data_IF_680689070758
#
_entry.id   IF_680689070758
#
_cell.length_a   1.000
_cell.length_b   1.000
_cell.length_c   1.000
_cell.angle_alpha   90.00
_cell.angle_beta   90.00
_cell.angle_gamma   90.00
#
_symmetry.space_group_name_H-M   'P 1'
#
loop_
_entity.id
_entity.type
_entity.pdbx_description
1 polymer ?
#
# COMPACT_ATOMS: atom_id res chain seq x y z
N UNK A 1 3.92 16.03 -16.06
CA UNK A 1 3.57 17.39 -15.14
C UNK A 1 2.95 16.52 -13.93
N UNK A 2 4.66 17.59 -12.94
CA UNK A 2 4.56 17.41 -11.69
C UNK A 2 3.64 17.92 -10.98
N UNK A 3 3.33 17.49 -9.81
CA UNK A 3 2.55 18.29 -8.93
C UNK A 3 3.12 19.28 -8.50
N UNK A 4 4.26 19.69 -8.41
CA UNK A 4 5.01 20.91 -7.94
C UNK A 4 4.89 22.15 -8.67
N UNK A 5 4.88 21.52 -10.49
CA UNK A 5 4.38 22.31 -11.12
C UNK A 5 2.66 23.01 -11.45
N UNK A 6 1.81 21.72 -10.96
CA UNK A 6 0.71 21.98 -10.47
C UNK A 6 0.70 23.12 -9.55
N UNK A 7 1.22 23.12 -8.86
CA UNK A 7 0.80 24.04 -7.65
C UNK A 7 0.96 25.29 -7.82
N UNK A 8 2.75 25.46 -8.69
CA UNK A 8 3.32 26.62 -8.90
C UNK A 8 1.88 27.75 -9.91
N UNK A 9 1.62 26.92 -11.08
CA UNK A 9 0.80 27.21 -11.73
C UNK A 9 -0.44 27.60 -11.02
N UNK A 10 -1.13 26.90 -10.34
CA UNK A 10 -2.31 27.09 -10.06
C UNK A 10 -2.24 28.44 -8.96
N UNK A 11 -1.31 28.58 -7.73
CA UNK A 11 -0.79 29.81 -7.33
C UNK A 11 -0.91 31.01 -8.22
N UNK A 12 -0.01 30.88 -9.22
CA UNK A 12 -0.48 32.08 -10.25
C UNK A 12 -1.43 32.54 -10.57
N UNK A 13 -2.26 31.00 -10.71
CA UNK A 13 -3.87 31.64 -11.27
C UNK A 13 -4.45 32.19 -10.41
N UNK A 14 -4.65 31.56 -9.20
CA UNK A 14 -5.01 32.43 -7.83
C UNK A 14 -5.09 33.46 -7.40
N UNK A 15 -3.94 34.08 -7.73
CA UNK A 15 -2.93 35.59 -7.67
C UNK A 15 -4.13 36.43 -8.49
N UNK A 16 -4.45 35.72 -9.96
CA UNK A 16 -5.21 36.47 -10.91
C UNK A 16 -6.53 37.84 -10.55
N UNK A 17 -6.26 38.69 -10.76
CA UNK A 17 -7.50 39.55 -10.42
C UNK A 17 -8.60 39.15 -10.47
N UNK A 18 -9.01 38.23 -11.73
CA UNK A 18 -10.59 37.81 -12.39
C UNK A 18 -10.71 37.33 -11.10
N UNK A 19 -10.27 36.59 -9.97
CA UNK A 19 -10.82 35.74 -9.43
C UNK A 19 -11.28 36.32 -7.91
N UNK A 20 -10.60 37.35 -7.72
CA UNK A 20 -10.98 38.30 -6.24
C UNK A 20 -12.51 38.76 -5.96
N UNK A 21 -13.59 38.68 -7.17
CA UNK A 21 -14.88 39.06 -7.01
C UNK A 21 -15.64 37.48 -6.45
N UNK A 22 -14.99 36.25 -6.80
CA UNK A 22 -15.27 34.77 -6.11
C UNK A 22 -15.54 35.15 -4.65
N UNK A 23 -13.84 35.79 -4.12
CA UNK A 23 -13.46 35.15 -3.00
C UNK A 23 -14.28 36.37 -1.92
N UNK A 24 -14.47 37.67 -2.53
CA UNK A 24 -15.57 38.70 -2.03
C UNK A 24 -16.84 38.23 -1.71
N UNK A 25 -17.57 37.79 -2.75
CA UNK A 25 -18.80 36.93 -2.55
C UNK A 25 -18.91 35.62 -1.63
N UNK A 26 -17.61 34.90 -1.22
CA UNK A 26 -18.14 33.95 -0.34
C UNK A 26 -17.88 34.34 1.05
N UNK A 27 -17.04 35.12 1.25
CA UNK A 27 -16.85 36.36 2.47
C UNK A 27 -18.05 36.77 2.81
N UNK A 28 -18.69 37.15 2.01
CA UNK A 28 -20.54 37.18 2.53
C UNK A 28 -21.08 36.52 2.80
N UNK A 29 -21.36 35.37 2.30
CA UNK A 29 -21.81 33.75 2.58
C UNK A 29 -21.46 33.03 3.94
N UNK A 30 -19.81 33.53 4.26
CA UNK A 30 -19.33 32.68 5.10
C UNK A 30 -18.10 33.41 6.34
N UNK A 31 -19.02 33.88 7.51
CA UNK A 31 -18.45 34.87 8.45
C UNK A 31 -16.44 34.21 8.73
N UNK A 32 -16.19 33.12 8.59
CA UNK A 32 -15.13 32.66 9.19
C UNK A 32 -13.90 33.18 7.61
N UNK A 33 -14.57 33.15 6.54
CA UNK A 33 -13.50 33.53 5.27
C UNK A 33 -13.82 35.09 5.20
N UNK A 34 -14.71 35.86 6.46
CA UNK A 34 -14.76 37.37 5.90
C UNK A 34 -13.66 37.83 6.61
N UNK A 35 -12.62 37.55 7.80
CA UNK A 35 -11.49 37.70 8.32
C UNK A 35 -9.96 37.53 7.72
N UNK A 36 -9.97 37.28 6.44
CA UNK A 36 -9.21 37.17 5.76
C UNK A 36 -9.13 38.01 4.50
N UNK A 37 -8.51 38.95 4.18
CA UNK A 37 -8.35 40.16 3.42
C UNK A 37 -8.52 39.34 1.86
N UNK A 38 -7.44 38.19 1.23
CA UNK A 38 -7.31 37.75 0.56
C UNK A 38 -7.52 35.65 0.48
N UNK A 39 -7.76 35.30 -0.25
CA UNK A 39 -7.35 34.24 -0.71
C UNK A 39 -6.52 33.41 -0.42
N UNK A 40 -5.00 34.36 -0.56
CA UNK A 40 -3.77 34.06 -0.57
C UNK A 40 -3.73 33.87 1.11
N UNK A 41 -4.00 34.85 1.89
CA UNK A 41 -4.10 34.80 3.55
C UNK A 41 -4.80 33.87 4.01
N UNK A 42 -5.86 33.37 3.39
CA UNK A 42 -6.79 32.17 3.97
C UNK A 42 -5.75 30.88 3.88
N UNK A 43 -5.39 31.04 2.58
CA UNK A 43 -4.21 29.78 2.46
C UNK A 43 -3.06 29.60 3.40
N UNK A 44 -2.58 30.95 3.60
CA UNK A 44 -1.10 30.96 4.33
C UNK A 44 -1.67 30.49 5.90
N UNK A 45 -2.86 31.04 5.97
CA UNK A 45 -3.20 30.46 7.32
C UNK A 45 -3.65 28.62 7.84
N UNK A 46 -3.67 28.28 6.57
CA UNK A 46 -3.65 26.58 6.37
C UNK A 46 -2.44 25.92 6.60
N UNK A 47 -1.75 26.52 6.00
CA UNK A 47 0.14 26.30 5.93
C UNK A 47 0.26 25.30 7.07
N UNK A 48 1.29 24.75 7.23
CA UNK A 48 1.74 24.11 8.75
C UNK A 48 2.00 24.71 9.54
N UNK A 49 2.82 25.82 9.07
CA UNK A 49 3.53 26.79 9.98
C UNK A 49 3.21 28.06 10.21
N UNK A 50 1.95 27.60 10.12
CA UNK A 50 0.95 29.05 10.77
C UNK A 50 0.75 29.33 11.97
N UNK A 51 0.68 30.61 12.35
CA UNK A 51 0.30 30.57 14.01
C UNK A 51 -1.42 29.88 14.50
N UNK A 52 -2.13 29.66 13.40
CA UNK A 52 -3.18 29.74 13.54
C UNK A 52 -3.53 28.05 14.60
N UNK A 53 -4.62 28.25 15.48
CA UNK A 53 -5.00 26.65 15.71
C UNK A 53 -5.52 25.89 14.48
N UNK A 54 -5.38 24.12 15.45
CA UNK A 54 -5.87 23.38 14.35
C UNK A 54 -7.80 23.49 14.46
N UNK A 55 -8.26 24.42 14.93
CA UNK A 55 -10.01 24.63 15.06
C UNK A 55 -10.04 25.45 13.77
N UNK A 56 -9.46 26.52 14.31
CA UNK A 56 -9.76 27.79 13.37
C UNK A 56 -8.89 26.99 11.22
N UNK A 57 -8.20 26.32 11.33
CA UNK A 57 -7.63 25.71 9.93
C UNK A 57 -8.80 24.32 10.02
N UNK A 58 -9.64 23.74 10.37
CA UNK A 58 -10.70 23.09 10.05
C UNK A 58 -11.42 23.81 9.88
N UNK A 59 -12.09 25.06 10.58
CA UNK A 59 -13.26 26.22 9.95
C UNK A 59 -12.89 26.36 8.71
N UNK A 60 -11.26 26.98 8.60
CA UNK A 60 -11.40 27.64 6.60
C UNK A 60 -11.54 26.63 5.71
N UNK A 61 -11.23 25.24 6.17
CA UNK A 61 -10.79 24.54 5.28
C UNK A 61 -12.38 23.97 4.72
N UNK A 62 -13.11 23.94 6.40
CA UNK A 62 -14.88 24.00 5.85
C UNK A 62 -15.71 24.59 5.39
N UNK A 63 -15.52 25.96 5.34
CA UNK A 63 -15.68 26.96 4.65
C UNK A 63 -15.27 27.02 2.45
N UNK A 64 -14.29 26.75 2.97
CA UNK A 64 -13.60 26.26 1.06
C UNK A 64 -14.37 25.23 0.66
N UNK A 65 -14.45 24.38 1.22
CA UNK A 65 -15.01 22.93 0.68
C UNK A 65 -16.57 22.67 0.89
N UNK A 66 -17.10 23.90 1.64
CA UNK A 66 -18.65 24.29 1.44
C UNK A 66 -18.70 24.84 0.11
N UNK A 67 -18.45 26.28 0.06
CA UNK A 67 -18.23 26.78 -0.94
C UNK A 67 -18.28 26.10 -2.76
N UNK A 68 -16.81 25.32 -2.45
CA UNK A 68 -16.97 24.55 -3.99
C UNK A 68 -17.97 23.70 -3.88
N UNK A 69 -18.58 22.99 -2.87
CA UNK A 69 -19.77 22.09 -3.20
C UNK A 69 -20.91 22.99 -3.28
N UNK A 70 -21.60 23.79 -2.98
CA UNK A 70 -22.46 24.97 -3.42
C UNK A 70 -22.82 25.34 -4.88
N UNK A 71 -21.11 25.95 -5.03
CA UNK A 71 -20.75 27.11 -6.58
C UNK A 71 -19.33 26.04 -6.91
N UNK A 72 -19.15 24.78 -7.53
CA UNK A 72 -18.33 24.49 -7.95
C UNK A 72 -17.88 25.02 -9.20
N UNK A 73 -16.30 25.42 -9.45
CA UNK A 73 -16.01 26.34 -10.38
C UNK A 73 -14.50 25.77 -10.23
N UNK A 74 -13.77 26.23 -11.25
CA UNK A 74 -11.97 25.35 -11.66
C UNK A 74 -11.50 26.40 -10.11
N UNK A 75 -12.02 27.87 -10.17
CA UNK A 75 -11.44 28.64 -9.01
C UNK A 75 -11.25 27.66 -7.34
N UNK A 76 -12.36 26.90 -7.09
CA UNK A 76 -12.56 26.34 -5.88
C UNK A 76 -11.65 25.15 -5.90
N UNK A 77 -11.65 24.22 -7.36
CA UNK A 77 -10.81 23.45 -7.07
C UNK A 77 -9.03 23.92 -6.90
N UNK A 78 -8.46 24.64 -7.64
CA UNK A 78 -7.15 25.34 -7.44
C UNK A 78 -7.28 25.89 -6.08
N UNK A 79 -8.25 26.41 -5.45
CA UNK A 79 -8.10 26.88 -3.93
C UNK A 79 -7.96 25.39 -3.06
N UNK A 80 -8.42 24.49 -3.63
CA UNK A 80 -8.44 23.50 -2.51
C UNK A 80 -6.99 22.38 -3.04
N UNK A 81 -6.76 21.90 -3.94
CA UNK A 81 -5.69 21.89 -3.99
C UNK A 81 -4.38 22.34 -3.80
N UNK A 82 -4.00 23.72 -3.80
CA UNK A 82 -3.34 24.18 -2.79
C UNK A 82 -3.75 24.19 -1.66
N UNK A 83 -4.18 24.48 -1.08
CA UNK A 83 -4.23 24.22 0.37
C UNK A 83 -4.35 23.17 0.97
N UNK A 84 -4.42 21.81 0.48
CA UNK A 84 -4.33 20.07 0.31
C UNK A 84 -2.80 20.09 0.05
N UNK A 85 -2.21 20.63 -0.70
CA UNK A 85 -0.44 20.21 -0.83
C UNK A 85 0.12 19.73 -0.50
N UNK A 86 0.35 20.26 0.93
CA UNK A 86 1.44 19.15 1.79
C UNK A 86 0.99 17.56 2.15
N UNK A 87 -0.90 17.94 1.85
CA UNK A 87 -0.84 16.43 2.02
C UNK A 87 -1.18 15.12 0.35
N UNK A 88 -1.11 15.77 -0.53
CA UNK A 88 -1.59 15.50 -1.96
C UNK A 88 0.37 14.83 -1.72
N UNK A 89 1.41 15.60 -1.67
CA UNK A 89 2.79 15.42 -1.79
C UNK A 89 3.11 13.81 -1.23
N UNK A 90 2.32 14.25 -0.15
CA UNK A 90 2.64 12.98 0.74
C UNK A 90 1.63 11.74 0.23
N UNK A 91 0.92 11.78 -0.30
CA UNK A 91 0.06 10.62 -1.43
C UNK A 91 0.91 10.26 -2.71
N UNK A 92 1.55 11.19 -3.14
CA UNK A 92 2.42 10.89 -4.31
C UNK A 92 3.32 9.79 -4.22
N UNK A 93 3.60 9.74 -3.03
CA UNK A 93 5.48 9.06 -2.65
C UNK A 93 5.12 7.25 -2.56
N UNK A 94 4.23 6.74 -3.53
CA UNK A 94 3.97 5.25 -3.17
C UNK A 94 4.65 4.58 -3.62
N UNK A 95 5.22 3.17 -3.28
CA UNK A 95 6.11 2.90 -4.24
C UNK A 95 5.15 2.09 -5.29
N UNK A 96 6.08 1.49 -6.34
CA UNK A 96 5.45 0.52 -7.72
C UNK A 96 3.85 0.88 -7.78
N UNK A 97 3.97 2.03 -8.39
CA UNK A 97 2.56 2.23 -9.33
C UNK A 97 2.13 2.42 -10.55
N UNK A 98 1.52 1.37 -10.81
CA UNK A 98 0.96 0.79 -12.67
C UNK A 98 1.12 2.59 -13.28
N UNK A 99 1.25 3.45 -12.87
CA UNK A 99 1.05 4.76 -13.57
C UNK A 99 2.30 5.07 -14.26
N UNK A 100 2.37 5.66 -15.17
CA UNK A 100 3.79 6.52 -15.49
C UNK A 100 4.13 7.92 -14.57
N UNK A 101 5.38 8.53 -14.03
CA UNK A 101 5.18 9.25 -13.18
C UNK A 101 4.83 10.23 -13.28
N UNK A 102 4.44 11.20 -14.60
CA UNK A 102 3.66 12.10 -15.03
C UNK A 102 2.13 11.94 -14.63
N UNK A 103 1.33 10.79 -14.70
CA UNK A 103 0.17 10.45 -14.81
C UNK A 103 -0.02 10.16 -13.25
N UNK A 104 0.13 9.65 -12.31
CA UNK A 104 0.04 9.45 -10.91
C UNK A 104 -0.59 10.97 -10.09
N UNK A 105 0.13 12.06 -10.40
CA UNK A 105 -0.26 13.51 -9.72
C UNK A 105 -1.51 13.43 -10.05
N UNK A 106 -1.99 13.69 -11.75
CA UNK A 106 -3.02 13.86 -12.24
C UNK A 106 -4.11 12.98 -11.79
N UNK A 107 -4.10 11.64 -11.56
CA UNK A 107 -4.70 10.86 -11.21
C UNK A 107 -5.53 11.23 -9.52
N UNK A 108 -4.31 11.49 -8.74
CA UNK A 108 -4.40 11.68 -7.35
C UNK A 108 -4.71 13.36 -7.53
N UNK A 109 -4.51 14.06 -7.97
CA UNK A 109 -5.52 15.35 -7.64
C UNK A 109 -7.42 15.65 -8.74
N UNK A 110 -7.55 14.28 -9.69
CA UNK A 110 -9.17 14.06 -9.59
C UNK A 110 -9.52 13.36 -9.12
N UNK A 111 -8.72 12.04 -8.36
CA UNK A 111 -9.77 11.56 -7.13
C UNK A 111 -9.53 12.57 -6.28
N UNK A 112 -8.91 13.15 -6.01
CA UNK A 112 -8.94 13.99 -4.55
C UNK A 112 -10.07 15.16 -4.76
N UNK A 113 -10.41 15.68 -5.48
CA UNK A 113 -11.54 16.63 -5.87
C UNK A 113 -12.68 15.52 -6.17
N UNK A 114 -13.00 14.29 -6.71
CA UNK A 114 -14.21 13.66 -6.82
C UNK A 114 -14.25 13.21 -5.15
N UNK A 115 -13.43 13.35 -4.18
CA UNK A 115 -13.66 13.00 -2.82
C UNK A 115 -14.30 14.36 -2.41
N UNK A 116 -13.53 15.45 -2.74
CA UNK A 116 -14.07 16.70 -1.86
C UNK A 116 -15.62 16.70 -2.08
N UNK A 117 -16.08 16.45 -3.93
CA UNK A 117 -17.79 16.88 -4.15
C UNK A 117 -18.77 16.13 -3.30
N UNK A 118 -17.78 14.88 -2.91
CA UNK A 118 -18.79 13.57 -2.15
C UNK A 118 -18.38 13.66 -0.60
N UNK A 119 -17.70 14.68 -0.03
CA UNK A 119 -17.46 14.56 1.59
C UNK A 119 -18.60 15.09 2.18
N UNK A 120 -18.97 14.33 3.33
CA UNK A 120 -19.94 14.60 3.85
C UNK A 120 -20.39 15.42 4.99
N UNK A 121 -19.91 16.96 4.69
CA UNK A 121 -19.51 18.46 5.74
C UNK A 121 -20.70 18.00 6.69
N UNK A 122 -21.79 17.84 6.71
CA UNK A 122 -22.48 17.96 7.62
C UNK A 122 -22.59 16.86 8.86
N UNK A 123 -22.38 15.77 8.54
CA UNK A 123 -22.18 14.19 9.41
C UNK A 123 -20.99 14.06 10.19
N UNK A 124 -19.89 14.52 9.15
CA UNK A 124 -18.57 14.72 10.02
C UNK A 124 -18.40 16.00 10.73
N UNK A 125 -18.44 16.17 12.45
CA UNK A 125 -17.83 17.70 12.73
C UNK A 125 -16.36 18.07 12.62
N UNK A 126 -15.27 16.90 13.06
CA UNK A 126 -14.20 17.20 13.34
C UNK A 126 -13.21 16.65 12.09
N UNK A 127 -12.34 16.49 12.55
CA UNK A 127 -10.94 16.22 11.87
C UNK A 127 -11.26 16.32 10.05
N UNK A 128 -11.65 17.23 9.71
CA UNK A 128 -12.02 17.22 8.09
C UNK A 128 -10.48 17.08 6.76
N UNK A 129 -9.61 17.32 7.62
CA UNK A 129 -8.28 16.91 6.77
C UNK A 129 -8.21 15.45 7.15
N UNK A 130 -8.13 14.86 8.43
CA UNK A 130 -8.04 13.75 8.34
C UNK A 130 -8.37 12.57 7.64
N UNK A 131 -10.06 12.67 7.49
CA UNK A 131 -10.91 11.75 6.69
C UNK A 131 -10.56 12.21 5.58
N UNK A 132 -10.44 13.25 4.66
CA UNK A 132 -9.96 14.02 3.34
C UNK A 132 -9.26 12.76 2.86
N UNK A 133 -8.24 12.68 4.00
CA UNK A 133 -6.60 12.10 3.36
C UNK A 133 -7.53 10.85 3.53
N UNK A 134 -7.87 9.96 4.34
CA UNK A 134 -8.33 8.86 4.26
C UNK A 134 -8.98 8.51 2.94
N UNK A 135 -9.82 9.07 2.82
CA UNK A 135 -10.72 8.89 1.62
C UNK A 135 -10.16 8.71 0.31
N UNK A 136 -9.62 10.34 0.49
CA UNK A 136 -8.37 10.29 -0.98
C UNK A 136 -7.33 9.17 -1.29
N UNK A 137 -6.82 8.78 -0.44
CA UNK A 137 -5.81 7.78 -0.36
C UNK A 137 -6.61 6.52 -0.50
N UNK A 138 -7.95 5.98 -0.16
CA UNK A 138 -8.69 4.75 -0.15
C UNK A 138 -9.21 4.56 -1.75
N UNK A 139 -9.41 5.66 -2.56
CA UNK A 139 -10.09 5.99 -4.01
C UNK A 139 -8.87 5.33 -4.70
N UNK A 140 -7.66 6.09 -4.43
CA UNK A 140 -6.37 6.25 -5.47
C UNK A 140 -6.14 4.99 -5.33
N UNK A 141 -5.94 4.18 -4.03
CA UNK A 141 -5.43 2.60 -4.21
C UNK A 141 -6.61 2.07 -4.92
N UNK A 142 -7.94 2.37 -4.73
CA UNK A 142 -8.78 1.46 -5.83
C UNK A 142 -8.73 1.64 -6.97
N UNK A 143 -8.35 3.13 -7.79
CA UNK A 143 -7.23 3.23 -8.92
C UNK A 143 -5.92 2.34 -9.30
N UNK A 144 -5.15 2.81 -8.39
CA UNK A 144 -4.34 1.21 -8.62
C UNK A 144 -4.63 0.19 -9.05
N UNK A 145 -5.38 -0.46 -7.75
CA UNK A 145 -5.79 -1.86 -8.26
C UNK A 145 -6.36 -2.02 -9.44
N UNK A 146 -7.78 -1.25 -9.96
CA UNK A 146 -8.12 -0.93 -11.08
C UNK A 146 -7.30 -1.20 -12.16
N UNK A 147 -6.14 -0.26 -12.39
CA UNK A 147 -5.55 -0.07 -13.41
C UNK A 147 -4.42 -1.62 -13.30
N UNK A 148 -4.04 -1.79 -12.20
CA UNK A 148 -3.23 -3.32 -12.16
C UNK A 148 -3.91 -4.10 -12.80
N UNK A 149 -5.49 -4.37 -12.75
CA UNK A 149 -6.42 -5.27 -13.28
C UNK A 149 -6.21 -5.28 -15.07
N UNK A 150 -6.36 -3.89 -15.51
CA UNK A 150 -6.41 -3.77 -16.75
C UNK A 150 -4.94 -4.06 -17.26
N UNK A 151 -4.08 -4.04 -16.92
CA UNK A 151 -2.64 -4.01 -17.33
C UNK A 151 -2.31 -5.51 -17.33
N UNK A 152 -3.05 -6.48 -16.19
CA UNK A 152 -2.61 -7.94 -15.97
C UNK A 152 -3.79 -8.81 -16.95
N UNK A 153 -5.16 -7.61 -17.55
CA UNK A 153 -5.74 -8.11 -18.44
C UNK A 153 -5.23 -8.38 -20.02
N UNK A 154 -4.54 -7.02 -19.91
CA UNK A 154 -4.05 -6.89 -21.08
C UNK A 154 -2.68 -7.64 -21.67
N UNK A 155 -1.91 -8.03 -20.47
CA UNK A 155 -0.50 -9.08 -20.71
C UNK A 155 -1.17 -10.54 -20.82
N UNK A 156 -2.59 -10.52 -20.70
CA UNK A 156 -3.25 -11.71 -20.79
C UNK A 156 -3.23 -12.21 -22.04
N UNK A 157 -2.30 -12.36 -23.31
CA UNK A 157 -2.83 -13.18 -24.27
C UNK A 157 -3.53 -14.06 -24.08
N UNK A 158 -4.45 -14.19 -25.55
CA UNK A 158 -5.60 -14.77 -26.07
C UNK A 158 -4.98 -16.36 -25.72
N UNK A 159 -5.50 -17.03 -24.85
CA UNK A 159 -5.22 -18.56 -24.26
C UNK A 159 -4.90 -19.62 -25.61
N UNK A 160 -5.41 -19.15 -26.64
CA UNK A 160 -5.12 -19.49 -27.86
C UNK A 160 -3.81 -19.98 -28.70
N UNK A 161 -3.37 -17.95 -28.61
CA UNK A 161 -2.10 -17.23 -29.15
C UNK A 161 -1.02 -17.50 -28.12
N UNK A 162 -1.18 -18.11 -26.65
CA UNK A 162 -0.42 -18.30 -25.76
C UNK A 162 0.03 -20.12 -26.28
N UNK A 163 -0.89 -20.56 -26.16
CA UNK A 163 -0.59 -22.09 -27.03
C UNK A 163 0.45 -22.33 -28.12
N UNK A 164 0.01 -21.78 -29.49
CA UNK A 164 1.01 -21.56 -30.31
C UNK A 164 2.02 -21.28 -30.58
N UNK A 165 2.65 -20.07 -29.51
CA UNK A 165 3.92 -19.85 -28.91
C UNK A 165 4.54 -20.68 -27.80
N UNK A 166 3.53 -21.60 -27.21
CA UNK A 166 4.26 -22.40 -26.74
C UNK A 166 4.92 -24.00 -27.46
N UNK A 167 4.31 -24.19 -28.54
CA UNK A 167 4.45 -25.28 -29.25
C UNK A 167 6.11 -24.78 -30.09
N UNK A 168 6.12 -23.57 -30.49
CA UNK A 168 6.91 -23.17 -31.23
C UNK A 168 7.97 -23.03 -30.67
N UNK A 169 7.89 -22.62 -29.39
CA UNK A 169 9.27 -22.23 -28.20
C UNK A 169 9.46 -24.00 -27.58
N UNK A 170 8.74 -25.01 -27.60
CA UNK A 170 9.55 -26.27 -27.30
C UNK A 170 10.28 -26.80 -28.53
N UNK A 171 9.96 -26.44 -29.81
CA UNK A 171 10.79 -27.03 -31.20
C UNK A 171 12.12 -26.28 -31.19
N UNK A 172 12.03 -25.10 -30.67
CA UNK A 172 13.23 -24.43 -30.79
C UNK A 172 13.96 -24.57 -28.79
N UNK A 173 14.57 -26.00 -28.61
CA UNK A 173 15.48 -25.99 -27.38
C UNK A 173 15.90 -25.19 -26.17
N UNK A 174 15.75 -23.23 -26.88
CA UNK A 174 16.21 -22.79 -25.91
C UNK A 174 14.58 -21.70 -25.26
N UNK A 175 14.18 -22.65 -25.19
CA UNK A 175 13.00 -22.60 -23.89
C UNK A 175 13.21 -22.79 -22.69
N UNK A 176 14.29 -23.08 -22.37
CA UNK A 176 14.75 -23.75 -20.81
C UNK A 176 15.43 -23.02 -19.96
N UNK A 177 15.47 -21.37 -20.59
CA UNK A 177 16.28 -20.48 -19.69
C UNK A 177 15.78 -19.55 -18.59
N UNK A 178 14.10 -19.57 -18.59
CA UNK A 178 13.49 -18.74 -17.82
C UNK A 178 12.96 -19.74 -16.62
N UNK A 179 13.03 -19.19 -14.97
CA UNK A 179 13.26 -20.08 -14.20
C UNK A 179 11.62 -20.47 -13.78
N UNK A 180 10.85 -21.69 -14.43
CA UNK A 180 9.43 -21.73 -14.26
C UNK A 180 9.36 -22.64 -12.17
N UNK A 181 8.82 -22.09 -11.28
CA UNK A 181 8.37 -22.66 -10.52
C UNK A 181 6.63 -22.73 -10.48
N UNK A 182 7.15 -23.84 -11.91
CA UNK A 182 5.47 -24.78 -11.73
C UNK A 182 5.40 -25.36 -10.40
N UNK A 183 3.84 -25.31 -9.74
CA UNK A 183 3.69 -26.19 -8.37
C UNK A 183 3.99 -26.98 -9.19
N UNK A 184 4.67 -28.28 -8.25
CA UNK A 184 5.09 -29.34 -8.50
C UNK A 184 3.99 -30.27 -7.75
N UNK A 185 2.84 -30.40 -9.01
CA UNK A 185 2.05 -31.66 -8.79
C UNK A 185 2.49 -33.15 -8.50
N UNK A 186 3.47 -33.20 -8.29
CA UNK A 186 3.75 -34.74 -7.82
C UNK A 186 4.06 -34.38 -6.05
N UNK A 187 3.70 -34.77 -5.45
CA UNK A 187 4.04 -35.53 -4.05
C UNK A 187 5.90 -35.67 -4.15
N UNK A 188 6.49 -34.76 -3.92
CA UNK A 188 7.75 -35.36 -3.64
C UNK A 188 8.10 -36.61 -2.28
N UNK A 189 8.33 -37.92 -3.07
CA UNK A 189 8.33 -39.32 -2.40
C UNK A 189 9.94 -38.24 -1.14
N UNK A 190 9.39 -38.07 -0.39
CA UNK A 190 10.14 -37.16 0.95
C UNK A 190 11.19 -38.66 1.40
N UNK A 191 12.76 -38.49 0.78
CA UNK A 191 13.71 -39.41 1.48
C UNK A 191 13.22 -38.86 3.14
N UNK A 192 13.07 -39.88 3.90
CA UNK A 192 13.04 -40.02 5.43
C UNK A 192 14.53 -39.67 5.71
N UNK A 193 15.44 -40.28 5.26
CA UNK A 193 16.62 -40.63 5.58
C UNK A 193 17.97 -38.53 5.56
N UNK A 194 17.04 -38.18 4.39
CA UNK A 194 17.27 -36.80 4.35
C UNK A 194 16.53 -36.09 5.30
N UNK A 195 15.55 -36.34 5.62
CA UNK A 195 14.76 -35.32 6.55
C UNK A 195 15.24 -35.55 7.80
N UNK A 196 15.06 -36.92 8.78
CA UNK A 196 16.54 -37.18 9.63
C UNK A 196 17.52 -36.35 10.00
N UNK A 197 18.00 -35.95 8.65
CA UNK A 197 19.23 -35.42 8.68
C UNK A 197 19.65 -34.15 9.24
N UNK A 198 18.37 -33.39 8.51
CA UNK A 198 17.88 -32.22 8.35
C UNK A 198 17.37 -31.27 9.73
N UNK A 199 16.45 -32.96 10.51
CA UNK A 199 16.38 -32.58 11.79
C UNK A 199 17.02 -32.43 12.65
N UNK A 200 17.73 -33.37 12.46
CA UNK A 200 18.64 -33.70 13.83
C UNK A 200 20.29 -32.35 13.58
N UNK A 201 20.24 -32.04 12.52
CA UNK A 201 21.11 -30.55 12.38
C UNK A 201 20.40 -29.52 12.97
N UNK A 202 18.94 -29.45 12.58
CA UNK A 202 18.21 -28.43 13.15
C UNK A 202 17.95 -28.41 14.49
N UNK A 203 18.09 -29.49 15.43
CA UNK A 203 17.84 -29.75 16.65
C UNK A 203 18.81 -29.49 16.88
N UNK A 204 20.42 -30.06 16.63
CA UNK A 204 21.93 -30.00 17.19
C UNK A 204 21.87 -28.35 17.07
N UNK A 205 21.63 -27.26 16.23
CA UNK A 205 22.04 -25.62 15.65
C UNK A 205 21.18 -24.93 15.62
N UNK A 206 19.74 -25.05 15.98
CA UNK A 206 18.88 -24.23 16.29
C UNK A 206 18.13 -24.35 17.91
N UNK A 207 18.33 -25.46 18.80
CA UNK A 207 17.83 -25.77 19.80
C UNK A 207 18.48 -24.90 21.02
N UNK A 208 19.91 -23.90 20.71
CA UNK A 208 20.29 -23.14 21.69
C UNK A 208 19.96 -21.53 21.75
N UNK A 209 18.52 -21.96 20.79
CA UNK A 209 17.90 -20.02 20.38
C UNK A 209 16.31 -20.62 20.37
N UNK A 210 15.78 -21.84 20.24
CA UNK A 210 14.47 -21.83 20.10
C UNK A 210 13.69 -22.60 20.57
N UNK A 211 12.80 -22.23 22.06
CA UNK A 211 12.20 -23.10 22.35
C UNK A 211 11.80 -24.29 22.20
N UNK A 212 11.19 -25.64 22.44
CA UNK A 212 11.33 -27.20 21.70
C UNK A 212 9.84 -26.92 21.40
N UNK A 213 8.72 -25.86 21.35
CA UNK A 213 7.60 -25.58 20.70
C UNK A 213 7.94 -24.60 18.97
N UNK A 214 8.74 -23.91 19.03
CA UNK A 214 9.30 -23.00 17.98
C UNK A 214 10.16 -23.72 17.16
N UNK A 215 10.79 -25.12 17.96
CA UNK A 215 11.63 -25.87 16.99
C UNK A 215 10.69 -26.64 16.73
N UNK A 216 9.55 -27.40 16.85
CA UNK A 216 8.51 -27.88 16.50
C UNK A 216 7.70 -27.29 15.68
N UNK A 217 7.74 -26.08 15.39
CA UNK A 217 6.76 -25.44 14.22
C UNK A 217 7.81 -24.78 13.10
N UNK A 218 8.91 -25.10 13.38
CA UNK A 218 9.92 -24.92 12.49
C UNK A 218 10.40 -25.65 11.13
N UNK A 219 10.38 -27.09 11.87
CA UNK A 219 10.27 -28.49 11.55
C UNK A 219 9.50 -28.92 11.09
N UNK A 220 8.03 -28.61 11.29
CA UNK A 220 6.56 -29.03 10.70
C UNK A 220 6.61 -27.83 9.55
N UNK A 221 7.24 -26.81 8.77
CA UNK A 221 6.95 -25.75 8.06
C UNK A 221 8.01 -26.13 6.87
N UNK A 222 9.22 -25.96 7.34
CA UNK A 222 10.59 -25.82 6.53
C UNK A 222 10.87 -27.15 6.28
N UNK A 223 10.91 -28.51 6.85
CA UNK A 223 11.42 -29.66 6.46
C UNK A 223 9.97 -30.33 6.06
N UNK A 224 9.08 -30.09 6.46
CA UNK A 224 8.13 -31.44 5.96
C UNK A 224 7.05 -30.41 4.93
N UNK A 225 6.72 -29.38 4.76
CA UNK A 225 6.72 -28.37 3.98
C UNK A 225 5.08 -28.37 4.19
N UNK A 226 4.80 -28.17 5.56
CA UNK A 226 3.22 -28.46 6.18
C UNK A 226 2.82 -26.63 5.62
N UNK A 227 1.97 -26.54 5.26
CA UNK A 227 1.87 -25.31 5.18
C UNK A 227 0.87 -24.93 6.78
N UNK A 228 1.08 -23.83 7.17
CA UNK A 228 1.13 -22.92 8.28
C UNK A 228 -0.81 -23.05 9.19
N UNK A 229 -1.74 -23.18 7.76
CA UNK A 229 -2.77 -23.27 8.44
C UNK A 229 -3.13 -24.67 8.57
N UNK A 230 -2.74 -25.72 8.32
CA UNK A 230 -2.82 -26.96 8.14
C UNK A 230 -2.23 -27.59 9.45
N UNK A 231 -0.81 -27.46 9.83
CA UNK A 231 0.39 -27.35 10.96
C UNK A 231 -0.76 -26.82 12.71
N UNK A 232 -1.90 -25.34 12.41
CA UNK A 232 -2.48 -24.67 13.26
C UNK A 232 -4.10 -25.77 13.20
N UNK A 233 -4.46 -26.13 13.20
CA UNK A 233 -5.76 -26.76 11.90
C UNK A 233 -5.22 -28.55 12.80
N UNK A 234 -4.39 -28.95 12.51
CA UNK A 234 -3.49 -30.39 13.83
C UNK A 234 -3.61 -29.96 14.71
N UNK A 235 -2.73 -28.93 15.38
CA UNK A 235 -2.53 -28.95 16.75
C UNK A 235 -3.64 -27.96 17.47
N UNK A 236 -4.61 -27.61 17.21
CA UNK A 236 -5.98 -26.34 17.83
C UNK A 236 -6.82 -26.98 17.20
N UNK A 237 -7.25 -28.09 17.00
CA UNK A 237 -8.42 -29.24 16.42
C UNK A 237 -9.32 -28.56 17.17
N UNK A 238 -9.23 -28.58 18.78
CA UNK A 238 -10.30 -28.33 19.27
C UNK A 238 -11.12 -27.03 19.60
N UNK A 239 -10.55 -26.03 18.81
CA UNK A 239 -10.94 -24.75 18.76
C UNK A 239 -12.02 -24.45 17.80
N UNK A 240 -13.03 -23.39 18.02
CA UNK A 240 -13.65 -23.02 17.13
C UNK A 240 -12.95 -22.53 16.08
N UNK A 241 -13.70 -22.41 14.94
CA UNK A 241 -12.57 -21.07 13.84
C UNK A 241 -12.29 -20.10 13.76
N UNK A 242 -13.01 -19.50 14.62
CA UNK A 242 -12.55 -17.65 15.43
C UNK A 242 -11.51 -17.69 16.56
N UNK A 243 -11.10 -18.81 16.89
CA UNK A 243 -10.18 -19.00 17.62
C UNK A 243 -9.09 -19.85 17.32
N UNK A 244 -9.37 -20.52 15.95
CA UNK A 244 -8.30 -20.91 15.13
C UNK A 244 -7.89 -19.16 14.60
N UNK A 245 -8.31 -19.03 13.74
CA UNK A 245 -7.85 -17.39 13.53
C UNK A 245 -6.61 -16.38 14.00
N UNK A 246 -7.97 -16.01 15.44
CA UNK A 246 -6.46 -15.61 15.70
C UNK A 246 -5.16 -16.43 16.50
N UNK A 247 -5.00 -17.73 17.05
CA UNK A 247 -4.12 -18.55 17.01
C UNK A 247 -3.36 -18.67 15.79
N UNK A 248 -4.00 -18.79 14.49
CA UNK A 248 -3.09 -18.57 13.21
C UNK A 248 -2.34 -17.21 12.72
N UNK A 249 -2.59 -15.95 13.91
CA UNK A 249 -1.96 -15.05 13.47
C UNK A 249 -0.87 -14.85 14.49
N UNK A 250 -1.46 -15.13 16.12
CA UNK A 250 -0.42 -15.64 17.09
C UNK A 250 1.08 -16.37 16.70
N UNK A 251 1.02 -17.32 15.76
CA UNK A 251 1.44 -18.43 14.86
C UNK A 251 2.49 -18.13 14.03
N UNK A 252 1.88 -17.38 13.28
CA UNK A 252 2.51 -16.79 12.17
C UNK A 252 3.59 -15.55 12.42
N UNK A 253 2.93 -15.14 13.24
CA UNK A 253 4.42 -13.86 14.22
C UNK A 253 5.33 -14.59 14.53
N UNK A 254 4.76 -15.86 15.72
CA UNK A 254 6.13 -16.44 16.33
C UNK A 254 6.93 -17.03 15.38
N UNK A 255 6.24 -18.09 14.28
CA UNK A 255 6.94 -18.55 13.02
C UNK A 255 7.91 -17.49 12.34
N UNK A 256 7.68 -16.40 11.89
CA UNK A 256 8.68 -15.42 11.50
C UNK A 256 9.55 -14.84 12.22
N UNK A 257 9.42 -14.79 13.80
CA UNK A 257 10.31 -14.47 14.46
C UNK A 257 11.46 -15.85 14.82
N UNK A 258 10.60 -16.79 14.78
CA UNK A 258 11.86 -17.86 14.57
C UNK A 258 12.55 -18.36 13.65
N UNK A 259 11.96 -17.80 12.54
CA UNK A 259 12.85 -18.18 11.34
C UNK A 259 13.92 -16.78 11.80
N UNK A 260 13.96 -15.71 11.21
CA UNK A 260 14.52 -14.96 11.81
C UNK A 260 16.28 -14.51 12.90
N UNK A 261 15.59 -15.61 14.14
CA UNK A 261 16.65 -15.81 15.10
C UNK A 261 17.21 -16.73 14.28
N UNK A 262 16.56 -17.71 14.03
CA UNK A 262 17.42 -18.66 12.97
C UNK A 262 18.61 -18.43 13.11
N UNK A 263 17.98 -17.57 11.12
CA UNK A 263 18.95 -16.87 10.34
C UNK A 263 19.81 -16.74 10.87
N UNK A 264 20.34 -15.44 12.06
CA UNK A 264 20.66 -15.13 12.80
C UNK A 264 21.94 -15.81 12.77
N UNK A 265 21.67 -17.48 13.59
CA UNK A 265 22.19 -18.11 14.34
C UNK A 265 23.20 -18.44 13.14
N UNK A 266 22.34 -19.49 12.07
CA UNK A 266 23.10 -20.00 10.82
C UNK A 266 23.75 -19.17 10.64
N UNK A 267 23.72 -18.06 10.10
CA UNK A 267 24.44 -16.69 9.14
C UNK A 267 25.97 -16.59 10.36
N UNK A 268 25.79 -16.97 11.30
CA UNK A 268 27.10 -17.24 12.61
C UNK A 268 27.76 -18.53 12.16
N UNK A 269 26.98 -19.39 11.83
CA UNK A 269 27.86 -20.52 12.17
C UNK A 269 28.58 -21.03 10.40
N UNK A 270 27.97 -20.75 9.67
CA UNK A 270 28.23 -20.77 8.10
C UNK A 270 29.74 -19.80 7.73
N UNK A 271 30.70 -20.77 7.15
CA UNK A 271 31.80 -20.24 6.45
C UNK A 271 31.31 -19.37 5.26
N UNK A 272 31.16 -18.21 5.31
CA UNK A 272 30.89 -17.37 3.93
C UNK A 272 31.62 -18.30 2.41
N UNK A 273 31.13 -19.48 1.84
CA UNK A 273 31.25 -20.16 0.64
C UNK A 273 29.57 -20.60 -0.02
N UNK A 274 29.67 -20.12 -1.33
CA UNK A 274 28.94 -19.57 -2.30
C UNK A 274 27.79 -20.79 -2.53
N UNK A 275 26.82 -20.22 -2.55
CA UNK A 275 25.69 -20.88 -3.92
C UNK A 275 24.52 -21.68 -3.87
N UNK A 276 24.82 -22.74 -2.69
CA UNK A 276 23.32 -23.51 -2.40
C UNK A 276 22.88 -23.30 -1.52
N UNK A 277 22.37 -22.21 -0.96
CA UNK A 277 21.84 -22.09 0.30
C UNK A 277 20.81 -20.51 0.38
N UNK A 278 20.80 -19.66 -1.22
CA UNK A 278 19.62 -18.58 -0.95
C UNK A 278 18.05 -19.73 -1.95
N UNK A 279 18.25 -20.99 -2.04
CA UNK A 279 17.14 -21.52 -2.57
C UNK A 279 16.09 -22.21 -1.12
N UNK A 280 16.80 -22.18 0.25
CA UNK A 280 16.33 -22.85 1.23
C UNK A 280 15.87 -22.13 2.21
N UNK A 281 16.30 -20.59 2.17
CA UNK A 281 14.92 -19.66 2.70
C UNK A 281 14.35 -18.58 2.63
N UNK A 282 14.06 -19.14 1.49
CA UNK A 282 13.26 -18.35 0.87
C UNK A 282 11.83 -18.38 0.89
N UNK A 283 10.78 -17.33 2.06
CA UNK A 283 9.42 -18.22 2.52
C UNK A 283 8.78 -17.97 1.00
N UNK A 284 8.16 -19.14 0.71
CA UNK A 284 7.20 -19.29 -0.02
C UNK A 284 5.70 -18.75 0.76
#
# INVERSE_FOLDING_TARGET
MTLQEMRASLDAELRARRHRPLFENAKRSRPVLAEFPSIVEALDALESHSAASYDEKESVLRALMHEQQQRPCPFWNAVLVVACYPMLVRLVRIPDTPFPPDELPQVLVATFLDVVTQFPLTATRDRTFLHLRQATRRRLFDAIRAQRKQLGAVCLDDPAKLRGRHEQVEANQRGRLWPDTAPSDSPQAFDYAEMGSLVSFLSRHGAPVLDDDKLSLVIATTIRKEPLTAYVNRLYADLPEAGRAQVYQRVKRRHSRALEGLRHVLARQLPRNEKNMHDFLSPN
#
